data_IF_068345804952
#
_entry.id   IF_068345804952
#
_cell.length_a   1.000
_cell.length_b   1.000
_cell.length_c   1.000
_cell.angle_alpha   90.00
_cell.angle_beta   90.00
_cell.angle_gamma   90.00
#
_symmetry.space_group_name_H-M   'P 1'
#
loop_
_entity.id
_entity.type
_entity.pdbx_description
1 polymer ?
#
# COMPACT_ATOMS: atom_id res chain seq x y z
N UNK A 1 -33.62 -4.55 -4.04
CA UNK A 1 -34.50 -3.34 -3.89
C UNK A 1 -33.92 -2.05 -5.67
N UNK A 2 -32.98 -2.03 -5.63
CA UNK A 2 -32.55 -1.07 -6.93
C UNK A 2 -33.27 -1.93 -8.30
N UNK A 3 -33.43 -3.18 -8.34
CA UNK A 3 -33.74 -3.55 -9.65
C UNK A 3 -35.37 -3.48 -9.15
N UNK A 4 -35.69 -3.92 -8.77
CA UNK A 4 -37.49 -3.69 -8.68
C UNK A 4 -38.05 -2.52 -8.87
N UNK A 5 -37.13 -1.21 -8.23
CA UNK A 5 -37.62 0.21 -8.24
C UNK A 5 -37.18 0.71 -9.98
N UNK A 6 -36.28 0.27 -10.49
CA UNK A 6 -35.80 0.49 -11.62
C UNK A 6 -36.98 -0.13 -12.62
N UNK A 7 -37.35 -1.60 -12.43
CA UNK A 7 -38.33 -2.10 -13.42
C UNK A 7 -39.83 -1.01 -13.34
N UNK A 8 -39.90 -0.61 -12.06
CA UNK A 8 -41.16 0.33 -11.45
C UNK A 8 -41.16 1.41 -12.34
N UNK A 9 -40.61 2.23 -12.16
CA UNK A 9 -39.52 3.21 -13.51
C UNK A 9 -39.95 2.92 -14.65
N UNK A 10 -39.71 2.20 -15.34
CA UNK A 10 -39.54 1.71 -16.56
C UNK A 10 -41.37 1.39 -16.55
N UNK A 11 -42.13 0.44 -16.25
CA UNK A 11 -43.71 0.64 -16.15
C UNK A 11 -44.01 1.88 -16.45
N UNK A 12 -43.84 2.41 -14.94
CA UNK A 12 -44.41 3.91 -14.68
C UNK A 12 -44.24 4.86 -16.44
N UNK A 13 -43.01 5.00 -17.11
CA UNK A 13 -42.14 5.56 -18.18
C UNK A 13 -43.49 5.14 -19.24
N UNK A 14 -43.90 3.57 -19.02
CA UNK A 14 -44.69 3.12 -20.65
C UNK A 14 -46.13 4.05 -19.80
N UNK A 15 -46.29 4.12 -19.08
CA UNK A 15 -47.99 4.76 -18.59
C UNK A 15 -47.85 5.61 -18.95
N UNK A 16 -46.78 6.57 -19.24
CA UNK A 16 -46.39 8.32 -19.44
C UNK A 16 -46.63 8.76 -17.81
N UNK A 17 -46.63 7.88 -17.10
CA UNK A 17 -46.57 8.42 -15.40
C UNK A 17 -44.96 9.51 -14.91
N UNK A 18 -44.44 10.22 -15.75
CA UNK A 18 -43.34 10.63 -15.96
C UNK A 18 -43.15 11.50 -14.98
N UNK A 19 -44.03 11.81 -13.42
CA UNK A 19 -43.45 12.60 -12.33
C UNK A 19 -42.89 11.22 -11.40
N UNK A 20 -43.75 10.09 -11.14
CA UNK A 20 -43.50 8.95 -10.45
C UNK A 20 -42.12 8.15 -10.89
N UNK A 21 -42.12 8.16 -12.65
CA UNK A 21 -41.01 7.33 -12.83
C UNK A 21 -39.68 8.36 -12.05
N UNK A 22 -39.71 9.82 -12.37
CA UNK A 22 -38.86 10.24 -11.93
C UNK A 22 -38.25 10.06 -10.02
N UNK A 23 -39.45 10.36 -9.53
CA UNK A 23 -38.98 9.89 -8.21
C UNK A 23 -38.13 8.73 -8.34
N UNK A 24 -38.70 7.88 -8.79
CA UNK A 24 -37.98 6.29 -8.69
C UNK A 24 -36.61 6.06 -9.09
N UNK A 25 -36.28 6.95 -10.01
CA UNK A 25 -35.50 6.90 -10.90
C UNK A 25 -33.94 7.79 -10.00
N UNK A 26 -34.78 9.03 -9.04
CA UNK A 26 -33.87 9.85 -8.34
C UNK A 26 -33.51 8.82 -6.82
N UNK A 27 -34.71 8.08 -6.35
CA UNK A 27 -34.04 7.20 -5.36
C UNK A 27 -33.26 5.76 -5.77
N UNK A 28 -32.97 5.48 -6.76
CA UNK A 28 -32.31 4.17 -7.21
C UNK A 28 -31.14 5.49 -7.47
N UNK A 29 -30.61 6.88 -7.93
CA UNK A 29 -29.50 7.44 -7.68
C UNK A 29 -29.37 7.50 -6.66
N UNK A 30 -29.59 7.85 -5.69
CA UNK A 30 -29.10 8.08 -3.99
C UNK A 30 -29.30 7.08 -3.62
N UNK A 31 -29.29 5.50 -3.77
CA UNK A 31 -29.10 4.41 -3.37
C UNK A 31 -28.24 4.19 -3.73
N UNK A 32 -27.83 4.22 -5.14
CA UNK A 32 -26.13 3.69 -5.87
C UNK A 32 -25.14 4.98 -5.09
N UNK A 33 -25.25 5.86 -5.04
CA UNK A 33 -24.68 7.29 -4.68
C UNK A 33 -24.55 6.31 -2.95
N UNK A 34 -25.06 6.10 -2.25
CA UNK A 34 -24.64 5.83 -0.87
C UNK A 34 -23.84 4.38 -0.85
N UNK A 35 -24.27 3.52 -1.68
CA UNK A 35 -24.05 2.14 -1.55
C UNK A 35 -21.98 2.15 -2.26
N UNK A 36 -22.16 3.07 -3.12
CA UNK A 36 -20.90 3.71 -3.73
C UNK A 36 -19.74 4.09 -2.24
N UNK A 37 -20.46 5.11 -1.56
CA UNK A 37 -19.55 5.74 -0.37
C UNK A 37 -19.58 4.66 0.70
N UNK A 38 -20.28 3.64 0.96
CA UNK A 38 -20.47 2.82 1.72
C UNK A 38 -19.26 1.46 1.45
N UNK A 39 -19.09 1.44 -0.14
CA UNK A 39 -17.94 0.63 -0.74
C UNK A 39 -16.49 1.36 -0.35
N UNK A 40 -16.88 2.57 -0.69
CA UNK A 40 -15.16 3.57 -0.19
C UNK A 40 -14.77 3.14 0.93
N UNK A 41 -16.14 3.63 1.92
CA UNK A 41 -15.81 3.66 3.24
C UNK A 41 -15.17 2.16 3.53
N UNK A 42 -15.46 0.97 3.66
CA UNK A 42 -15.05 -0.58 3.36
C UNK A 42 -14.14 -0.79 3.08
N UNK A 43 -13.52 0.13 1.80
CA UNK A 43 -12.08 -0.12 1.33
C UNK A 43 -10.87 0.51 2.33
N UNK A 44 -11.62 1.86 2.82
CA UNK A 44 -10.76 2.71 3.45
C UNK A 44 -10.53 2.34 4.89
N UNK A 45 -11.16 1.41 5.27
CA UNK A 45 -11.16 0.25 6.69
C UNK A 45 -10.53 -0.72 6.24
N UNK A 46 -10.39 -1.15 5.05
CA UNK A 46 -9.69 -2.68 5.00
C UNK A 46 -7.92 -1.95 4.61
N UNK A 47 -7.96 -0.64 4.27
CA UNK A 47 -6.83 0.48 4.27
C UNK A 47 -6.33 0.55 5.51
N UNK A 48 -6.87 0.15 6.85
CA UNK A 48 -6.85 0.77 8.06
C UNK A 48 -6.08 -0.52 8.85
N UNK A 49 -5.47 -1.41 8.21
CA UNK A 49 -4.19 -1.54 9.15
C UNK A 49 -3.70 -0.67 9.55
N UNK A 50 -2.46 -0.41 10.75
CA UNK A 50 -2.04 0.49 10.81
C UNK A 50 -0.44 -0.03 10.38
N UNK A 51 0.16 1.14 9.84
CA UNK A 51 1.55 0.57 9.43
C UNK A 51 2.52 -0.40 10.59
N UNK A 52 2.15 -0.08 11.93
CA UNK A 52 2.83 -0.86 12.71
C UNK A 52 2.20 -2.51 12.78
N UNK A 53 0.55 -2.80 12.40
CA UNK A 53 0.16 -3.49 12.63
C UNK A 53 0.64 -4.66 11.33
N UNK A 54 0.79 -3.94 10.04
CA UNK A 54 1.84 -4.46 8.89
C UNK A 54 3.31 -4.59 8.96
N UNK A 55 4.18 -4.36 9.78
CA UNK A 55 5.59 -4.08 10.12
C UNK A 55 5.54 -5.64 11.01
N UNK A 56 4.34 -5.66 11.82
CA UNK A 56 4.69 -6.90 12.75
C UNK A 56 4.39 -8.16 11.93
N UNK A 57 3.55 -8.00 10.92
CA UNK A 57 3.42 -9.37 9.75
C UNK A 57 4.29 -9.59 8.58
N UNK A 58 5.29 -8.57 8.27
CA UNK A 58 6.36 -8.48 7.85
C UNK A 58 7.64 -8.95 8.94
N UNK A 59 7.77 -8.24 10.17
CA UNK A 59 8.95 -9.48 10.63
C UNK A 59 8.35 -10.90 11.02
N UNK A 60 6.60 -11.17 11.25
CA UNK A 60 6.36 -12.74 11.01
C UNK A 60 6.59 -13.46 9.96
N UNK A 61 6.45 -12.84 8.93
CA UNK A 61 7.14 -13.56 7.91
C UNK A 61 8.46 -13.96 7.28
N UNK A 62 9.15 -12.61 8.07
CA UNK A 62 10.66 -13.35 7.78
C UNK A 62 11.27 -13.98 8.77
N UNK A 63 11.01 -14.12 10.22
CA UNK A 63 11.00 -14.83 11.62
C UNK A 63 10.44 -16.55 11.11
N UNK A 64 9.31 -16.59 9.98
CA UNK A 64 8.81 -17.73 9.98
C UNK A 64 9.52 -18.79 8.90
N UNK A 65 10.97 -17.39 7.91
CA UNK A 65 11.04 -18.24 6.73
C UNK A 65 12.78 -18.01 7.55
N UNK A 66 13.25 -18.54 8.54
CA UNK A 66 14.30 -18.33 9.52
C UNK A 66 15.42 -17.04 9.18
N UNK A 67 15.11 -15.90 8.96
CA UNK A 67 15.17 -15.07 9.00
C UNK A 67 15.20 -14.10 10.22
N UNK A 68 16.43 -13.46 11.20
CA UNK A 68 16.42 -12.93 12.18
C UNK A 68 15.79 -11.53 12.09
N UNK A 69 14.58 -10.54 12.25
CA UNK A 69 14.50 -9.13 12.12
C UNK A 69 15.00 -8.26 12.87
N UNK A 70 15.51 -7.35 13.40
CA UNK A 70 15.66 -6.30 13.97
C UNK A 70 15.13 -5.15 13.29
N UNK A 71 13.89 -4.48 13.54
CA UNK A 71 12.67 -3.63 13.45
C UNK A 71 13.17 -2.23 14.01
N UNK A 72 13.79 -1.16 13.82
CA UNK A 72 13.73 0.30 14.34
C UNK A 72 13.00 0.38 13.48
N UNK A 73 11.52 1.39 14.09
CA UNK A 73 10.68 2.34 13.78
C UNK A 73 10.57 3.86 14.49
N UNK A 74 11.76 4.52 14.03
CA UNK A 74 11.40 5.80 14.26
C UNK A 74 10.37 6.85 13.94
N UNK A 75 9.15 6.24 12.99
CA UNK A 75 8.48 7.05 11.66
C UNK A 75 7.28 7.66 12.88
N UNK A 76 6.84 9.10 13.37
CA UNK A 76 5.75 9.29 13.50
C UNK A 76 4.82 9.06 12.38
N UNK A 77 3.92 8.40 12.69
CA UNK A 77 2.74 7.40 12.26
C UNK A 77 1.96 8.81 12.37
N UNK A 78 1.32 9.50 12.86
CA UNK A 78 0.31 10.62 12.97
C UNK A 78 0.70 12.16 12.21
N UNK A 79 1.78 11.74 11.75
CA UNK A 79 2.23 12.93 10.55
C UNK A 79 2.48 12.40 9.18
N UNK A 80 2.24 11.08 8.77
CA UNK A 80 1.96 10.58 7.84
C UNK A 80 1.13 9.66 7.43
N UNK A 81 0.64 10.82 5.60
CA UNK A 81 -0.07 9.98 5.38
C UNK A 81 -1.15 9.23 5.19
N UNK A 82 -2.36 8.43 4.96
CA UNK A 82 -2.32 7.17 5.01
C UNK A 82 -1.96 6.40 3.43
N UNK A 83 -1.78 6.89 2.41
CA UNK A 83 -1.67 6.88 0.89
C UNK A 83 0.25 6.75 1.44
N UNK A 84 0.62 7.59 2.11
CA UNK A 84 1.98 7.04 2.17
C UNK A 84 2.88 6.17 2.82
N UNK A 85 1.69 5.57 4.06
CA UNK A 85 1.93 4.66 4.66
C UNK A 85 1.72 3.43 3.88
N UNK A 86 0.44 3.18 3.02
CA UNK A 86 0.12 1.97 2.49
C UNK A 86 1.68 2.18 1.60
N UNK A 87 2.20 3.42 1.14
CA UNK A 87 3.07 2.36 0.11
C UNK A 87 4.62 2.53 0.75
N UNK A 88 5.03 2.71 2.14
CA UNK A 88 5.93 2.28 3.06
C UNK A 88 5.53 0.56 2.96
N UNK A 89 4.47 -0.01 3.51
CA UNK A 89 3.80 -1.05 3.65
C UNK A 89 4.15 -2.25 2.37
N UNK A 90 4.07 -1.63 1.14
CA UNK A 90 3.97 -2.44 0.03
C UNK A 90 5.44 -2.19 -0.76
N UNK A 91 6.64 -1.45 -0.67
CA UNK A 91 7.44 -1.32 -0.60
C UNK A 91 8.31 -2.60 0.36
N UNK A 92 8.18 -2.04 1.91
CA UNK A 92 8.61 -2.96 2.82
C UNK A 92 8.07 -4.32 2.39
N UNK A 93 7.00 -4.86 2.22
CA UNK A 93 6.75 -6.34 1.92
C UNK A 93 7.78 -7.34 0.40
N UNK A 94 7.55 -5.80 0.07
CA UNK A 94 8.40 -6.35 -1.59
C UNK A 94 9.88 -6.98 -1.60
N UNK A 95 10.39 -6.15 -0.66
CA UNK A 95 11.70 -6.44 -0.17
C UNK A 95 12.08 -7.29 0.53
N UNK A 96 10.93 -7.33 2.17
CA UNK A 96 10.61 -8.59 2.61
C UNK A 96 10.75 -10.33 1.79
N UNK A 97 9.98 -9.65 0.70
CA UNK A 97 9.70 -10.71 -0.06
C UNK A 97 10.90 -11.29 -1.10
N UNK A 98 11.74 -10.49 -1.27
CA UNK A 98 13.40 -10.96 -2.02
C UNK A 98 13.80 -11.14 -1.08
N UNK A 99 14.15 -10.70 0.57
CA UNK A 99 14.77 -11.21 0.98
C UNK A 99 15.06 -12.94 1.42
N UNK A 100 13.19 -13.47 1.52
CA UNK A 100 12.67 -14.77 1.87
C UNK A 100 13.11 -15.23 0.11
N UNK A 101 12.65 -15.28 -0.86
CA UNK A 101 13.29 -15.53 -1.94
C UNK A 101 14.13 -15.43 -2.78
N UNK A 102 15.41 -14.73 -2.20
CA UNK A 102 16.78 -14.63 -3.27
C UNK A 102 17.62 -14.48 -2.45
N UNK A 103 17.99 -13.86 -1.25
CA UNK A 103 18.98 -13.18 -0.29
C UNK A 103 19.50 -14.91 0.28
N UNK A 104 18.86 -15.34 0.67
CA UNK A 104 19.78 -16.52 1.41
C UNK A 104 19.82 -16.48 3.47
N UNK A 105 19.19 -15.11 3.04
CA UNK A 105 20.05 -14.01 4.19
C UNK A 105 19.41 -14.95 5.96
N UNK A 106 20.19 -14.53 7.03
CA UNK A 106 19.85 -15.01 8.63
C UNK A 106 19.88 -14.14 9.10
N UNK A 107 19.93 -12.51 8.94
CA UNK A 107 19.75 -11.38 10.05
C UNK A 107 19.48 -10.06 8.84
N UNK A 108 17.80 -9.77 9.00
CA UNK A 108 17.74 -8.88 8.25
C UNK A 108 17.67 -7.47 9.25
N UNK A 109 17.71 -6.32 8.72
CA UNK A 109 17.62 -4.85 9.60
C UNK A 109 17.05 -4.23 8.77
N UNK A 110 16.01 -3.73 9.33
CA UNK A 110 14.82 -2.17 9.09
C UNK A 110 14.84 -1.24 9.92
N UNK A 111 15.59 -0.08 9.17
CA UNK A 111 15.12 1.02 9.81
C UNK A 111 14.45 2.32 8.81
N UNK A 112 13.30 2.56 9.75
CA UNK A 112 12.25 3.65 9.20
C UNK A 112 12.81 4.99 9.94
N UNK A 113 12.74 5.99 9.55
CA UNK A 113 13.19 7.28 9.65
C UNK A 113 12.55 8.06 9.04
N UNK A 114 11.65 9.28 9.87
CA UNK A 114 11.67 10.81 8.94
C UNK A 114 12.28 11.84 9.83
N UNK A 115 12.50 12.60 8.80
CA UNK A 115 13.23 14.03 9.24
C UNK A 115 12.00 14.91 8.64
N UNK A 116 12.13 16.63 9.09
CA UNK A 116 11.18 17.44 8.20
C UNK A 116 11.05 17.01 6.84
N UNK A 117 11.45 16.55 6.41
CA UNK A 117 11.25 16.67 4.37
C UNK A 117 11.25 15.60 3.31
N UNK A 118 11.58 14.23 4.54
CA UNK A 118 12.19 13.34 3.73
C UNK A 118 11.66 12.58 4.79
N UNK A 119 11.38 10.63 4.49
CA UNK A 119 10.82 9.68 5.02
C UNK A 119 12.26 9.09 4.16
N UNK A 120 13.05 8.48 5.24
CA UNK A 120 13.76 7.29 4.62
C UNK A 120 13.78 5.78 5.20
N UNK A 121 13.88 4.94 4.24
CA UNK A 121 13.84 3.10 4.51
C UNK A 121 14.74 2.52 4.22
N UNK A 122 15.60 1.68 5.62
CA UNK A 122 16.81 1.11 5.34
C UNK A 122 16.05 -0.40 5.40
N UNK A 123 16.86 -1.16 4.13
CA UNK A 123 16.34 -2.36 4.77
C UNK A 123 17.69 -2.76 4.65
N UNK A 124 18.63 -3.78 4.94
CA UNK A 124 19.69 -4.46 5.19
C UNK A 124 19.28 -6.17 5.36
N UNK A 125 20.40 -6.78 4.72
CA UNK A 125 20.29 -8.45 4.59
C UNK A 125 22.09 -8.75 4.69
N UNK A 126 22.04 -9.58 5.33
CA UNK A 126 23.49 -10.45 5.28
C UNK A 126 23.17 -11.74 4.52
N UNK A 127 23.04 -11.66 3.31
CA UNK A 127 22.40 -12.84 2.32
C UNK A 127 23.68 -12.60 1.29
N UNK A 128 23.32 -13.41 0.27
CA UNK A 128 24.16 -13.40 -0.92
C UNK A 128 24.15 -11.94 -2.26
N UNK A 129 23.40 -11.00 -1.72
CA UNK A 129 22.78 -10.32 -2.63
C UNK A 129 22.56 -10.32 -4.25
N UNK A 130 23.39 -9.13 -4.81
CA UNK A 130 22.90 -9.22 -6.15
C UNK A 130 24.04 -9.79 -7.28
N UNK A 131 24.06 -10.64 -7.81
CA UNK A 131 24.76 -11.01 -8.79
C UNK A 131 25.67 -9.85 -9.65
N UNK A 132 24.47 -9.50 -10.61
CA UNK A 132 24.91 -8.40 -11.64
C UNK A 132 23.16 -7.50 -11.18
N UNK A 133 23.61 -5.76 -11.19
CA UNK A 133 22.86 -4.90 -11.06
C UNK A 133 22.14 -4.43 -12.72
N UNK A 134 21.47 -4.62 -13.34
CA UNK A 134 21.18 -4.60 -14.49
C UNK A 134 19.92 -3.40 -14.40
N UNK A 135 20.11 -2.84 -13.55
CA UNK A 135 18.57 -1.85 -13.14
C UNK A 135 16.87 -1.93 -13.27
N UNK A 136 16.72 -3.47 -12.87
CA UNK A 136 15.64 -4.40 -13.46
C UNK A 136 15.37 -4.47 -12.11
N UNK A 137 16.00 -5.04 -11.48
CA UNK A 137 15.40 -4.93 -10.14
C UNK A 137 15.42 -4.30 -9.31
N UNK A 138 14.23 -4.18 -8.36
CA UNK A 138 13.32 -3.29 -7.44
C UNK A 138 12.46 -2.44 -8.46
N UNK A 139 12.31 -3.08 -9.77
CA UNK A 139 11.42 -1.96 -11.20
C UNK A 139 9.97 -1.93 -11.00
N UNK A 140 9.38 -2.84 -9.82
CA UNK A 140 7.91 -2.93 -8.83
C UNK A 140 8.28 -1.61 -7.81
N UNK A 141 9.12 -1.48 -7.22
CA UNK A 141 9.50 -0.04 -6.17
C UNK A 141 9.48 1.34 -6.71
N UNK A 142 10.17 0.85 -8.49
CA UNK A 142 10.77 2.27 -8.83
C UNK A 142 9.60 3.02 -9.19
N UNK A 143 8.34 1.98 -10.18
CA UNK A 143 7.10 2.64 -10.54
C UNK A 143 6.14 3.03 -9.55
N UNK A 144 6.20 2.63 -8.20
CA UNK A 144 5.47 2.81 -7.19
C UNK A 144 6.26 4.63 -6.63
N UNK A 145 7.35 4.59 -6.52
CA UNK A 145 8.20 6.05 -5.74
C UNK A 145 7.87 7.01 -7.03
N UNK A 146 7.85 6.50 -7.93
CA UNK A 146 7.39 7.42 -9.46
C UNK A 146 5.98 7.99 -9.27
N UNK A 147 4.83 8.03 -7.97
CA UNK A 147 4.14 8.87 -7.99
C UNK A 147 4.44 9.49 -6.73
N UNK A 148 5.24 9.21 -5.81
CA UNK A 148 5.61 10.00 -4.62
C UNK A 148 6.89 10.75 -4.47
N UNK A 149 7.13 11.24 -5.60
CA UNK A 149 8.47 11.64 -5.95
C UNK A 149 9.84 10.90 -5.16
N UNK A 150 10.06 10.11 -4.75
CA UNK A 150 10.46 8.91 -4.06
C UNK A 150 11.81 8.67 -4.72
N UNK A 151 12.86 7.91 -4.31
CA UNK A 151 13.91 7.29 -4.93
C UNK A 151 14.02 5.94 -4.44
N UNK A 152 14.76 4.96 -5.04
CA UNK A 152 15.65 3.60 -4.35
C UNK A 152 16.56 3.61 -5.10
N UNK A 153 17.69 2.96 -4.00
CA UNK A 153 19.31 3.16 -4.42
C UNK A 153 19.49 1.50 -4.04
N UNK A 154 20.17 0.90 -4.59
CA UNK A 154 21.03 -0.14 -3.45
C UNK A 154 22.50 0.08 -3.43
N UNK A 155 22.58 0.60 -2.37
CA UNK A 155 24.12 1.31 -1.70
C UNK A 155 24.65 0.33 -1.51
N UNK A 156 24.55 -1.00 -1.29
CA UNK A 156 25.35 -1.98 -1.15
C UNK A 156 24.94 -3.28 -1.72
N UNK A 157 25.42 -3.89 -2.83
CA UNK A 157 24.73 -4.69 -3.39
C UNK A 157 24.99 -6.31 -3.06
N UNK A 158 26.23 -6.60 -2.22
CA UNK A 158 26.73 -7.97 -1.47
C UNK A 158 26.48 -7.99 -0.06
N UNK A 159 27.55 -8.06 0.53
CA UNK A 159 27.61 -8.20 2.40
C UNK A 159 28.37 -6.75 2.98
N UNK A 160 27.11 -6.43 3.68
CA UNK A 160 25.44 -6.61 3.67
C UNK A 160 24.67 -6.07 1.94
N UNK A 161 23.46 -6.12 1.58
CA UNK A 161 23.05 -5.95 0.78
C UNK A 161 22.18 -4.78 1.28
N UNK A 162 22.31 -3.68 1.01
CA UNK A 162 21.51 -2.61 1.63
C UNK A 162 21.03 -2.02 0.83
N UNK A 163 19.35 -1.62 0.73
CA UNK A 163 18.37 -1.03 0.31
C UNK A 163 17.80 0.28 0.87
N UNK A 164 17.96 1.74 0.42
CA UNK A 164 17.41 2.47 0.88
C UNK A 164 16.44 2.75 -0.18
N UNK A 165 15.26 3.60 0.69
CA UNK A 165 14.04 4.52 -0.13
C UNK A 165 14.42 5.54 0.38
N UNK A 166 14.23 6.88 -0.52
CA UNK A 166 13.64 7.72 -0.02
C UNK A 166 12.54 8.41 -0.67
N UNK A 167 11.75 8.84 0.30
CA UNK A 167 10.45 9.57 -0.23
C UNK A 167 10.15 10.84 0.24
N UNK A 168 9.54 11.73 -0.41
CA UNK A 168 9.76 13.14 -0.05
C UNK A 168 8.48 13.62 0.39
N UNK A 169 8.30 14.44 1.43
CA UNK A 169 7.01 14.46 2.61
C UNK A 169 6.78 15.82 2.12
N UNK A 170 5.47 15.70 0.86
CA UNK A 170 4.83 17.46 0.57
C UNK A 170 4.70 18.20 1.53
N UNK A 171 4.66 18.81 1.95
CA UNK A 171 3.99 20.01 2.72
C UNK A 171 2.72 20.09 2.46
#
# INVERSE_FOLDING_TARGET
MLSLKTELAQQLLKMSQYEQAGKELAEVHDISKQSMADVRRIIDNLKSRTLHEELITIQTMLEMSDVRVHLDNQLNIASISPSMQSSITMILLELATNIIKHAQAKHCIIYLISDARNLILDVEDDGIGFEEITGKELHSIRERLTILSGNVEILNHRKPTKIQVVIAIEE
#
